data_IF_828137184025
#
_entry.id   IF_828137184025
#
_cell.length_a   1.000
_cell.length_b   1.000
_cell.length_c   1.000
_cell.angle_alpha   90.00
_cell.angle_beta   90.00
_cell.angle_gamma   90.00
#
_symmetry.space_group_name_H-M   'P 1'
#
loop_
_entity.id
_entity.type
_entity.pdbx_description
1 polymer ?
#
# COMPACT_ATOMS: atom_id res chain seq x y z
N UNK A 1 22.37 -2.34 -14.53
CA UNK A 1 21.79 -0.82 -14.46
C UNK A 1 23.23 -0.69 -13.46
N UNK A 2 24.31 0.72 -14.37
CA UNK A 2 24.66 1.73 -13.43
C UNK A 2 23.54 2.62 -12.72
N UNK A 3 22.43 2.54 -12.26
CA UNK A 3 21.97 3.80 -11.83
C UNK A 3 22.59 3.93 -10.40
N UNK A 4 22.97 5.32 -9.93
CA UNK A 4 23.11 5.76 -8.74
C UNK A 4 22.09 5.82 -7.94
N UNK A 5 21.37 6.49 -7.86
CA UNK A 5 19.97 7.03 -7.87
C UNK A 5 18.57 6.33 -7.89
N UNK A 6 17.64 6.58 -7.18
CA UNK A 6 16.22 5.93 -7.92
C UNK A 6 15.25 6.94 -6.76
N UNK A 7 13.96 6.98 -7.89
CA UNK A 7 12.53 7.38 -7.63
C UNK A 7 11.47 6.04 -6.85
N UNK A 8 11.99 5.78 -5.81
CA UNK A 8 11.29 4.37 -5.24
C UNK A 8 9.73 4.58 -5.38
N UNK A 9 9.30 4.03 -5.49
CA UNK A 9 7.46 4.10 -5.18
C UNK A 9 6.88 2.80 -4.78
N UNK A 10 6.61 2.43 -3.33
CA UNK A 10 5.82 1.06 -2.52
C UNK A 10 4.02 1.47 -2.62
N UNK A 11 3.62 0.24 -3.30
CA UNK A 11 2.29 0.22 -3.23
C UNK A 11 2.13 -0.74 -1.93
N UNK A 12 1.13 -0.51 -0.68
CA UNK A 12 0.53 -1.28 0.14
C UNK A 12 1.35 -2.46 1.22
N UNK A 13 1.54 -3.49 0.70
CA UNK A 13 2.92 -4.29 1.30
C UNK A 13 4.31 -3.68 0.48
N UNK A 14 3.83 -3.31 -0.97
CA UNK A 14 5.04 -2.79 -1.49
C UNK A 14 5.74 -1.38 -0.75
N UNK A 15 4.88 -1.06 0.25
CA UNK A 15 5.40 0.69 0.55
C UNK A 15 6.12 0.19 2.30
N UNK A 16 5.58 -0.47 2.89
CA UNK A 16 5.86 -1.20 4.17
C UNK A 16 7.90 -1.82 3.72
N UNK A 17 7.95 -2.16 2.19
CA UNK A 17 9.24 -2.92 1.70
C UNK A 17 10.24 -1.24 1.59
N UNK A 18 9.32 -1.02 0.73
CA UNK A 18 10.00 0.50 0.71
C UNK A 18 10.75 1.40 1.97
N UNK A 19 9.76 1.14 2.98
CA UNK A 19 10.21 1.76 4.07
C UNK A 19 11.87 1.22 4.75
N UNK A 20 10.80 -0.12 4.76
CA UNK A 20 12.62 -0.87 5.07
C UNK A 20 13.93 -0.80 4.14
N UNK A 21 13.92 -0.69 3.14
CA UNK A 21 14.95 -0.29 2.11
C UNK A 21 15.23 1.07 2.28
N UNK A 22 14.49 1.97 2.15
CA UNK A 22 14.83 3.19 2.57
C UNK A 22 15.37 3.46 3.96
N UNK A 23 14.96 2.87 5.04
CA UNK A 23 16.02 3.20 6.87
C UNK A 23 17.63 2.43 6.11
N UNK A 24 17.47 1.48 5.36
CA UNK A 24 19.22 1.01 4.94
C UNK A 24 20.34 1.82 3.83
N UNK A 25 19.10 2.15 2.87
CA UNK A 25 20.20 2.80 1.91
C UNK A 25 19.58 4.19 1.39
N UNK A 26 19.19 4.86 2.04
CA UNK A 26 18.82 6.52 1.96
C UNK A 26 19.31 7.37 0.80
N UNK A 27 20.95 6.82 0.71
CA UNK A 27 22.13 7.12 0.05
C UNK A 27 21.66 6.71 -1.97
N UNK A 28 20.79 5.70 -1.58
CA UNK A 28 20.48 5.37 -3.30
C UNK A 28 19.09 5.87 -3.76
N UNK A 29 18.85 6.50 -2.91
CA UNK A 29 17.11 7.79 -3.14
C UNK A 29 17.54 9.04 -3.50
N UNK A 30 16.66 9.44 -4.59
CA UNK A 30 16.09 11.03 -4.87
C UNK A 30 14.72 10.99 -4.11
N UNK A 31 13.85 9.85 -4.13
CA UNK A 31 12.61 10.55 -3.44
C UNK A 31 11.98 8.94 -3.22
N UNK A 32 11.08 9.05 -2.05
CA UNK A 32 10.51 7.99 -1.95
C UNK A 32 8.98 8.38 -1.85
N UNK A 33 7.73 7.81 -2.33
CA UNK A 33 6.47 7.97 -2.53
C UNK A 33 5.62 6.26 -2.11
N UNK A 34 4.82 6.65 -0.72
CA UNK A 34 4.41 5.36 -0.35
C UNK A 34 2.62 5.53 -1.05
N UNK A 35 2.11 4.68 -1.26
CA UNK A 35 0.88 4.54 -1.78
C UNK A 35 -0.10 3.45 -0.67
N UNK A 36 -1.14 3.76 -0.10
CA UNK A 36 -1.63 3.06 0.58
C UNK A 36 -0.90 2.30 1.61
N UNK A 37 -0.35 2.86 2.56
CA UNK A 37 0.56 2.13 3.57
C UNK A 37 -0.27 2.27 4.55
N UNK A 38 0.35 1.12 5.77
CA UNK A 38 -0.22 1.15 6.94
C UNK A 38 0.87 1.51 8.28
N UNK A 39 0.30 2.28 9.00
CA UNK A 39 1.02 2.63 10.20
C UNK A 39 0.52 2.53 11.34
N UNK A 40 1.28 2.21 12.82
CA UNK A 40 0.67 2.30 13.77
C UNK A 40 -0.98 1.56 13.72
N UNK A 41 -0.80 0.04 13.45
CA UNK A 41 -2.21 -0.37 13.87
C UNK A 41 -2.67 -0.55 15.08
N UNK A 42 -4.54 0.02 15.15
CA UNK A 42 -5.03 -0.75 16.54
C UNK A 42 -4.64 -2.51 16.57
N UNK A 43 -5.04 -3.14 18.06
CA UNK A 43 -5.03 -4.18 17.89
C UNK A 43 -6.21 -4.50 17.00
N UNK A 44 -7.30 -3.77 17.28
CA UNK A 44 -8.40 -4.46 16.72
C UNK A 44 -8.06 -4.78 14.78
N UNK A 45 -7.82 -3.69 14.34
CA UNK A 45 -6.97 -3.38 12.96
C UNK A 45 -5.95 -4.93 12.84
N UNK A 46 -4.85 -4.99 13.49
CA UNK A 46 -3.68 -6.21 13.59
C UNK A 46 -4.88 -7.48 13.83
N UNK A 47 -5.60 -7.62 14.62
CA UNK A 47 -6.68 -8.82 14.59
C UNK A 47 -7.08 -9.15 13.50
N UNK A 48 -8.03 -8.25 12.59
CA UNK A 48 -9.01 -8.19 11.64
C UNK A 48 -7.47 -8.99 10.30
N UNK A 49 -6.55 -8.42 10.09
CA UNK A 49 -5.54 -8.24 9.31
C UNK A 49 -4.87 -10.04 9.37
N UNK A 50 -4.70 -10.45 10.68
CA UNK A 50 -4.53 -11.91 10.93
C UNK A 50 -5.20 -12.72 10.74
N UNK A 51 -6.94 -12.36 11.05
CA UNK A 51 -7.80 -13.14 10.85
C UNK A 51 -7.91 -13.55 9.23
N UNK A 52 -8.03 -12.77 8.37
CA UNK A 52 -8.29 -12.38 7.45
C UNK A 52 -6.59 -12.97 6.65
N UNK A 53 -5.54 -13.26 7.33
CA UNK A 53 -4.30 -14.28 6.56
C UNK A 53 -4.69 -15.55 7.37
N UNK A 54 -5.38 -16.08 8.33
CA UNK A 54 -6.04 -17.16 8.44
C UNK A 54 -6.84 -18.00 8.14
N UNK A 55 -8.05 -17.14 7.56
CA UNK A 55 -8.95 -17.28 6.55
C UNK A 55 -8.17 -17.71 4.90
N UNK A 56 -7.47 -17.16 4.15
CA UNK A 56 -6.51 -16.94 3.48
C UNK A 56 -5.77 -18.33 3.27
N UNK A 57 -5.30 -19.13 4.54
CA UNK A 57 -4.23 -20.02 4.80
C UNK A 57 -5.44 -21.60 4.41
N UNK A 58 -6.85 -21.18 4.77
CA UNK A 58 -7.77 -22.16 4.61
C UNK A 58 -8.36 -22.59 3.46
N UNK A 59 -7.67 -21.34 2.08
CA UNK A 59 -8.11 -21.66 0.74
C UNK A 59 -9.77 -21.13 0.74
N UNK A 60 -10.30 -20.11 1.57
CA UNK A 60 -11.80 -19.60 1.30
C UNK A 60 -11.35 -18.38 0.46
N UNK A 61 -12.47 -18.36 -0.30
CA UNK A 61 -12.41 -17.50 -1.46
C UNK A 61 -12.67 -15.96 -0.39
N UNK A 62 -11.47 -15.11 -0.36
CA UNK A 62 -11.18 -13.28 -0.08
C UNK A 62 -11.88 -12.78 -0.96
N UNK A 63 -11.70 -12.92 -2.41
CA UNK A 63 -11.75 -12.38 -3.81
C UNK A 63 -12.99 -11.29 -3.46
N UNK A 64 -14.06 -11.64 -3.41
CA UNK A 64 -15.07 -10.76 -3.37
C UNK A 64 -15.47 -9.96 -2.37
N UNK A 65 -14.75 -9.69 -1.50
CA UNK A 65 -14.55 -8.44 -0.30
C UNK A 65 -13.67 -8.25 -0.34
N UNK A 66 -12.49 -8.93 -1.07
CA UNK A 66 -11.53 -8.02 -1.17
C UNK A 66 -11.78 -6.56 -2.07
N UNK A 67 -12.23 -7.31 -3.42
CA UNK A 67 -12.35 -6.09 -4.18
C UNK A 67 -13.34 -5.03 -3.83
N UNK A 68 -14.34 -5.07 -3.06
CA UNK A 68 -15.36 -4.38 -2.25
C UNK A 68 -14.44 -3.35 -0.93
N UNK A 69 -13.17 -3.65 -1.10
CA UNK A 69 -12.19 -3.08 0.10
C UNK A 69 -11.35 -2.27 -0.50
N UNK A 70 -11.24 -2.71 -2.15
CA UNK A 70 -10.07 -2.12 -2.73
C UNK A 70 -10.45 -1.09 -4.03
N UNK A 71 -11.78 -1.46 -4.18
CA UNK A 71 -12.41 -0.41 -5.27
C UNK A 71 -13.79 0.21 -4.94
N UNK A 72 -14.28 1.36 -5.52
CA UNK A 72 -15.69 1.42 -4.93
C UNK A 72 -16.01 0.83 -6.21
N UNK A 73 -17.70 1.03 -5.52
CA UNK A 73 -18.94 0.60 -5.99
C UNK A 73 -19.26 0.92 -7.45
N UNK A 74 -19.03 2.13 -7.50
CA UNK A 74 -19.06 2.79 -8.94
C UNK A 74 -18.26 2.41 -9.88
N UNK A 75 -17.11 2.43 -9.62
CA UNK A 75 -15.74 2.04 -10.27
C UNK A 75 -16.11 0.33 -10.83
N UNK A 76 -16.52 -0.16 -10.00
CA UNK A 76 -16.69 -1.90 -9.94
C UNK A 76 -17.93 -1.92 -11.38
N UNK A 77 -18.35 -1.18 -11.02
CA UNK A 77 -20.04 -1.03 -11.68
C UNK A 77 -19.74 -0.95 -13.10
N UNK A 78 -19.08 0.12 -13.37
CA UNK A 78 -18.38 0.77 -14.80
C UNK A 78 -17.65 0.00 -15.25
N UNK A 79 -16.35 -0.69 -14.49
CA UNK A 79 -15.53 -1.57 -15.59
C UNK A 79 -15.61 -3.30 -14.78
N UNK A 80 -16.72 -3.77 -15.11
CA UNK A 80 -16.92 -5.35 -14.82
C UNK A 80 -15.88 -6.01 -15.11
N UNK A 81 -15.14 -5.68 -15.99
CA UNK A 81 -13.83 -6.73 -16.51
C UNK A 81 -12.57 -6.83 -15.40
N UNK A 82 -12.72 -5.63 -14.68
CA UNK A 82 -11.66 -5.60 -13.39
C UNK A 82 -12.43 -6.78 -12.20
N UNK A 83 -13.42 -7.07 -12.29
CA UNK A 83 -13.83 -8.20 -11.29
C UNK A 83 -13.17 -9.29 -11.99
N UNK A 84 -13.41 -9.99 -13.00
CA UNK A 84 -12.27 -11.17 -13.70
C UNK A 84 -11.15 -10.85 -13.55
N UNK A 85 -10.70 -10.41 -14.13
CA UNK A 85 -9.10 -9.77 -13.92
C UNK A 85 -8.46 -10.10 -12.23
N UNK A 86 -8.87 -9.56 -11.67
CA UNK A 86 -8.91 -9.54 -9.90
C UNK A 86 -9.45 -10.48 -9.55
N UNK A 87 -10.10 -11.59 -9.58
CA UNK A 87 -10.75 -13.09 -9.54
C UNK A 87 -9.61 -14.04 -9.95
N UNK A 88 -9.42 -13.69 -11.39
CA UNK A 88 -7.85 -14.56 -11.58
C UNK A 88 -6.72 -14.52 -10.74
N UNK A 89 -6.52 -13.48 -10.57
CA UNK A 89 -5.07 -13.34 -9.84
C UNK A 89 -5.28 -13.95 -8.11
N UNK A 90 -6.31 -13.65 -7.82
CA UNK A 90 -6.60 -14.03 -6.58
C UNK A 90 -7.45 -15.63 -6.03
N UNK A 91 -7.62 -16.01 -6.90
CA UNK A 91 -7.81 -17.61 -7.13
C UNK A 91 -6.60 -18.54 -7.40
N UNK A 92 -5.80 -18.12 -7.48
CA UNK A 92 -4.69 -19.11 -7.60
C UNK A 92 -4.10 -19.88 -6.76
N UNK A 93 -3.73 -20.92 -7.36
CA UNK A 93 -3.75 -22.37 -6.84
C UNK A 93 -1.49 -22.80 -6.49
N UNK A 94 -1.80 -24.00 -5.77
CA UNK A 94 -0.14 -24.32 -5.43
C UNK A 94 0.91 -23.47 -5.20
N UNK A 95 2.10 -23.66 -6.20
CA UNK A 95 3.00 -22.70 -5.31
C UNK A 95 2.44 -21.36 -5.66
N UNK A 96 1.95 -20.74 -6.59
CA UNK A 96 1.59 -19.10 -6.70
C UNK A 96 0.70 -18.79 -5.08
N UNK A 97 -0.45 -19.71 -5.07
CA UNK A 97 -0.89 -19.46 -3.42
C UNK A 97 -0.04 -19.36 -1.98
N UNK A 98 1.19 -20.85 -1.98
CA UNK A 98 2.00 -20.87 -1.38
C UNK A 98 2.94 -18.90 -1.11
N UNK A 99 3.47 -18.44 -2.44
CA UNK A 99 4.22 -17.43 -2.67
C UNK A 99 3.34 -16.10 -1.94
N UNK A 100 1.66 -16.51 -2.33
CA UNK A 100 1.16 -15.09 -1.80
C UNK A 100 0.95 -15.41 -0.18
N UNK A 101 0.94 -16.40 0.56
CA UNK A 101 0.44 -16.86 1.69
C UNK A 101 2.12 -16.42 2.58
N UNK A 102 3.06 -16.25 2.22
CA UNK A 102 4.30 -15.91 2.51
C UNK A 102 4.09 -14.31 2.55
N UNK A 103 4.15 -13.49 1.38
CA UNK A 103 4.01 -12.07 1.24
C UNK A 103 2.96 -11.54 2.58
N UNK A 104 1.56 -12.06 2.28
CA UNK A 104 0.33 -11.69 3.14
C UNK A 104 0.65 -12.05 4.93
N UNK A 105 1.43 -12.97 5.10
CA UNK A 105 2.35 -13.06 6.42
C UNK A 105 3.82 -12.17 6.64
N UNK A 106 4.14 -11.42 6.10
CA UNK A 106 4.44 -10.69 6.43
C UNK A 106 3.93 -9.32 5.95
N UNK A 107 2.63 -8.66 5.74
CA UNK A 107 1.98 -7.93 5.79
C UNK A 107 0.81 -8.00 7.27
N UNK A 108 0.55 -9.39 7.58
CA UNK A 108 -0.38 -9.27 8.60
C UNK A 108 0.70 -9.00 9.78
N UNK A 109 1.71 -9.52 10.46
CA UNK A 109 2.88 -9.76 11.27
C UNK A 109 3.06 -8.58 11.45
N UNK A 110 3.58 -7.81 10.51
CA UNK A 110 3.99 -6.38 10.05
C UNK A 110 4.13 -5.47 11.60
N UNK A 111 5.33 -4.95 11.91
CA UNK A 111 5.46 -4.16 13.52
C UNK A 111 5.89 -3.02 12.72
N UNK A 112 5.63 -1.66 13.18
CA UNK A 112 6.40 -0.33 12.36
C UNK A 112 7.33 -0.54 13.38
N UNK A 113 8.23 0.07 12.84
CA UNK A 113 9.71 0.67 13.47
C UNK A 113 9.64 2.19 13.95
N UNK A 114 9.24 2.78 14.72
CA UNK A 114 8.70 4.37 15.21
C UNK A 114 10.22 5.00 15.04
N UNK A 115 11.16 4.08 15.60
CA UNK A 115 12.43 4.70 15.51
C UNK A 115 13.54 5.20 14.08
N UNK A 116 12.93 3.75 13.63
CA UNK A 116 13.82 3.93 12.18
C UNK A 116 12.75 4.74 11.37
N UNK A 117 11.75 5.04 11.51
CA UNK A 117 11.13 6.10 10.55
C UNK A 117 11.31 7.31 10.66
N UNK A 118 11.47 7.73 12.28
CA UNK A 118 11.73 9.21 12.42
C UNK A 118 12.97 9.68 12.02
N UNK A 119 14.41 8.63 11.44
CA UNK A 119 15.18 8.89 10.45
C UNK A 119 15.00 8.76 9.59
N UNK A 120 13.96 8.71 8.78
CA UNK A 120 14.29 8.81 7.45
C UNK A 120 14.09 10.34 7.37
N UNK A 121 15.23 10.70 6.26
CA UNK A 121 15.31 12.30 5.86
C UNK A 121 15.38 12.32 4.53
N UNK A 122 14.84 11.24 3.61
CA UNK A 122 14.50 11.21 2.29
C UNK A 122 13.14 11.48 2.03
N UNK A 123 13.15 12.61 0.90
CA UNK A 123 12.05 13.02 0.41
C UNK A 123 10.77 12.21 -0.17
N UNK A 124 9.85 11.99 0.76
CA UNK A 124 8.88 11.38 0.86
C UNK A 124 7.39 11.78 0.65
N UNK A 125 6.72 11.05 -0.61
CA UNK A 125 5.43 11.71 -0.65
C UNK A 125 4.44 10.11 -0.23
N UNK A 126 3.41 10.91 0.77
CA UNK A 126 2.35 9.69 1.00
C UNK A 126 1.28 9.85 0.11
N UNK A 127 0.46 9.14 -0.39
CA UNK A 127 -0.78 8.98 -0.93
C UNK A 127 -1.78 7.83 -0.47
N UNK A 128 -3.25 8.56 -0.21
CA UNK A 128 -4.15 7.52 0.15
C UNK A 128 -5.39 7.98 -0.37
N UNK A 129 -6.39 6.89 -0.84
CA UNK A 129 -7.38 7.57 -1.31
C UNK A 129 -8.38 7.89 0.15
N UNK A 130 -9.28 8.33 -0.28
CA UNK A 130 -10.12 8.73 0.95
C UNK A 130 -10.99 8.20 1.37
N UNK A 131 -11.22 6.89 1.14
CA UNK A 131 -12.30 5.66 1.14
C UNK A 131 -11.30 4.60 1.50
N UNK A 132 -10.48 4.79 1.58
CA UNK A 132 -9.27 3.38 2.24
C UNK A 132 -9.76 2.87 3.50
N UNK A 133 -10.48 1.55 3.69
CA UNK A 133 -10.78 1.47 5.38
C UNK A 133 -9.76 0.58 5.55
N UNK A 134 -8.34 -0.27 5.04
CA UNK A 134 -7.48 -0.83 5.34
C UNK A 134 -6.04 -0.15 5.89
N UNK A 135 -5.62 0.67 4.73
CA UNK A 135 -4.49 1.51 4.49
C UNK A 135 -5.43 3.33 4.57
N UNK A 136 -5.56 3.49 6.49
CA UNK A 136 -6.53 4.47 6.07
C UNK A 136 -5.82 6.26 6.23
N UNK A 137 -6.44 7.10 5.84
CA UNK A 137 -5.86 8.85 5.44
C UNK A 137 -5.47 9.15 6.96
N UNK A 138 -5.63 8.47 7.71
CA UNK A 138 -5.39 9.04 9.44
C UNK A 138 -3.90 8.42 9.90
N UNK A 139 -3.52 6.64 9.29
CA UNK A 139 -2.55 5.91 9.24
C UNK A 139 -1.28 6.85 8.15
N UNK A 140 -2.15 7.34 7.02
CA UNK A 140 -0.65 7.71 5.98
C UNK A 140 -0.55 9.51 7.03
N UNK A 141 -1.83 10.19 7.59
CA UNK A 141 -0.78 11.17 7.96
C UNK A 141 -0.30 10.98 9.49
N UNK A 142 -0.38 10.06 10.28
CA UNK A 142 0.15 9.60 11.43
C UNK A 142 1.67 9.34 10.95
N UNK A 143 1.95 8.49 9.49
CA UNK A 143 3.10 8.69 9.43
C UNK A 143 4.34 9.77 8.69
N UNK A 144 3.47 10.70 7.78
CA UNK A 144 3.69 11.70 7.51
C UNK A 144 4.62 12.43 8.58
N UNK A 145 3.62 12.67 10.15
CA UNK A 145 4.13 13.62 11.21
C UNK A 145 5.30 12.93 11.74
N UNK A 146 5.95 11.80 11.55
CA UNK A 146 6.44 11.27 12.20
C UNK A 146 8.16 11.09 11.14
N UNK A 147 7.66 11.10 9.86
CA UNK A 147 8.53 11.72 8.93
C UNK A 147 9.60 12.91 8.93
N UNK A 148 10.85 12.77 8.70
CA UNK A 148 11.47 14.36 8.77
C UNK A 148 11.11 15.14 7.45
N UNK A 149 10.86 14.63 6.41
CA UNK A 149 10.70 15.29 5.22
C UNK A 149 9.93 14.53 4.47
N UNK A 150 8.20 14.58 4.77
CA UNK A 150 7.38 14.17 3.92
C UNK A 150 6.35 15.07 3.95
N UNK A 151 5.33 15.22 2.72
CA UNK A 151 3.60 15.12 2.15
C UNK A 151 3.21 14.23 2.42
N UNK A 152 1.72 14.82 2.54
CA UNK A 152 0.74 13.82 2.41
C UNK A 152 -0.16 14.48 1.39
N UNK A 153 -0.91 13.54 0.40
CA UNK A 153 -2.16 13.97 -0.20
C UNK A 153 -3.25 12.76 -0.08
N UNK A 154 -4.30 13.44 -0.08
CA UNK A 154 -5.56 12.48 -0.06
C UNK A 154 -6.32 12.56 -1.51
N UNK A 155 -6.22 11.45 -2.05
CA UNK A 155 -6.67 11.29 -3.23
C UNK A 155 -8.58 10.71 -3.03
N UNK A 156 -8.80 11.83 -3.76
CA UNK A 156 -10.45 11.57 -2.98
C UNK A 156 -11.24 10.81 -3.88
N UNK A 157 -12.21 10.14 -3.59
CA UNK A 157 -12.99 9.19 -4.14
C UNK A 157 -12.44 7.94 -4.57
N UNK A 158 -11.28 7.53 -3.93
CA UNK A 158 -10.40 6.47 -4.00
C UNK A 158 -10.20 5.99 -2.96
N UNK A 159 -10.56 4.30 -3.26
CA UNK A 159 -10.32 3.16 -2.37
C UNK A 159 -8.86 2.72 -2.08
N UNK A 160 -8.40 1.59 -1.61
CA UNK A 160 -7.11 1.08 -1.48
C UNK A 160 -6.42 1.11 -3.29
N UNK A 161 -6.96 0.84 -3.98
CA UNK A 161 -6.33 0.80 -5.59
C UNK A 161 -6.75 1.93 -6.07
N UNK A 162 -6.90 3.18 -5.67
CA UNK A 162 -6.76 4.35 -6.31
C UNK A 162 -5.67 4.48 -7.33
N UNK A 163 -4.58 4.09 -6.84
CA UNK A 163 -3.53 4.21 -7.99
C UNK A 163 -4.17 3.16 -9.70
N UNK A 164 -5.49 2.64 -9.60
CA UNK A 164 -6.34 2.22 -10.87
C UNK A 164 -7.42 3.38 -11.17
N UNK A 165 -8.05 3.20 -9.81
CA UNK A 165 -9.48 4.25 -9.86
C UNK A 165 -9.45 5.51 -9.81
N UNK A 166 -8.51 6.36 -9.47
CA UNK A 166 -8.52 7.53 -9.66
C UNK A 166 -6.57 8.47 -10.13
N UNK A 167 -6.16 7.10 -11.41
CA UNK A 167 -4.93 6.76 -12.01
C UNK A 167 -4.80 8.30 -12.60
N UNK A 168 -5.46 8.95 -12.78
CA UNK A 168 -4.95 10.80 -13.30
C UNK A 168 -4.50 11.51 -12.26
N UNK A 169 -5.31 11.48 -11.49
CA UNK A 169 -4.82 12.16 -9.77
C UNK A 169 -3.74 11.76 -9.27
N UNK A 170 -3.43 10.08 -9.13
CA UNK A 170 -2.17 9.54 -8.16
C UNK A 170 -1.26 10.11 -9.23
N UNK A 171 -1.25 9.86 -10.71
CA UNK A 171 -0.18 10.55 -11.83
C UNK A 171 0.73 11.67 -11.76
N UNK A 172 -0.50 12.60 -11.83
CA UNK A 172 -0.36 13.78 -11.93
C UNK A 172 0.58 14.34 -10.42
N UNK A 173 0.02 13.97 -9.23
CA UNK A 173 1.01 14.10 -8.11
C UNK A 173 2.01 13.71 -7.70
N UNK A 174 2.15 12.27 -8.65
CA UNK A 174 3.21 11.78 -8.26
C UNK A 174 4.60 12.49 -9.16
N UNK A 175 4.38 12.69 -10.66
CA UNK A 175 5.05 13.10 -11.85
C UNK A 175 5.66 14.70 -10.72
N UNK A 176 4.70 15.65 -10.44
CA UNK A 176 4.68 16.71 -9.46
C UNK A 176 5.76 16.19 -9.08
N UNK A 177 5.53 15.61 -7.73
CA UNK A 177 6.74 15.10 -6.79
C UNK A 177 8.10 14.77 -7.38
N UNK A 178 7.89 13.85 -8.25
CA UNK A 178 9.56 13.36 -8.83
C UNK A 178 10.51 14.81 -9.56
N UNK A 179 9.64 15.39 -10.00
CA UNK A 179 10.51 16.83 -11.18
C UNK A 179 10.60 17.70 -10.27
N UNK A 180 9.83 18.37 -9.13
CA UNK A 180 10.50 19.27 -8.00
C UNK A 180 11.29 18.53 -7.21
#
# INVERSE_FOLDING_TARGET
LKIDKINLVGFSLGSLIAIDFTSKFQGRLKTLTLLGTTYKRTEEQRALVIERFEQAKLNKPISKQALKRWFTDKYLNDHPEIHDQFIKILTKDGEDHLNFLKAYKLFAYHQDNTDVIKNIKTKTLLMTGSDDSGSTVKMSKTLSDDLINSSFIEINNGKHLCSIECADDVNINLKNFINN
#
